data_IF_472846681785
#
_entry.id   IF_472846681785
#
_cell.length_a   1.000
_cell.length_b   1.000
_cell.length_c   1.000
_cell.angle_alpha   90.00
_cell.angle_beta   90.00
_cell.angle_gamma   90.00
#
_symmetry.space_group_name_H-M   'P 1'
#
loop_
_entity.id
_entity.type
_entity.pdbx_description
1 polymer ?
#
# COMPACT_ATOMS: atom_id res chain seq x y z
N UNK A 1 0.96 16.63 -23.09
CA UNK A 1 1.25 16.77 -21.68
C UNK A 1 2.37 15.90 -21.29
N UNK A 2 3.27 15.61 -20.65
CA UNK A 2 4.43 15.33 -20.77
C UNK A 2 4.42 13.73 -19.90
N UNK A 3 4.84 12.62 -20.64
CA UNK A 3 5.37 11.31 -20.07
C UNK A 3 5.76 11.39 -18.96
N UNK A 4 5.42 10.21 -17.75
CA UNK A 4 5.64 10.22 -16.68
C UNK A 4 6.46 8.34 -16.59
N UNK A 5 7.72 8.36 -16.04
CA UNK A 5 7.98 7.18 -16.29
C UNK A 5 8.70 6.22 -14.81
N UNK A 6 8.58 5.38 -14.18
CA UNK A 6 9.16 4.39 -13.56
C UNK A 6 10.29 4.03 -13.76
N UNK A 7 11.39 4.56 -13.13
CA UNK A 7 12.91 4.23 -13.85
C UNK A 7 13.09 2.77 -12.97
N UNK A 8 12.88 3.05 -11.11
CA UNK A 8 13.40 1.83 -10.53
C UNK A 8 12.44 2.03 -9.47
N UNK A 9 12.31 0.83 -8.64
CA UNK A 9 11.60 0.54 -7.33
C UNK A 9 11.77 -0.43 -6.42
N UNK A 10 11.96 -0.26 -5.13
CA UNK A 10 12.23 -0.97 -3.80
C UNK A 10 11.86 -0.94 -2.71
N UNK A 11 11.05 -2.11 -2.16
CA UNK A 11 10.66 -1.77 -0.41
C UNK A 11 11.63 -2.72 0.41
N UNK A 12 10.99 -2.29 1.74
CA UNK A 12 11.47 -3.07 2.60
C UNK A 12 10.71 -4.47 2.72
N UNK A 13 11.18 -5.48 3.49
CA UNK A 13 10.23 -6.60 4.09
C UNK A 13 9.25 -5.80 4.48
N UNK A 14 8.00 -6.91 4.64
CA UNK A 14 6.72 -6.48 5.86
C UNK A 14 6.87 -7.44 6.70
N UNK A 15 6.75 -6.26 7.12
CA UNK A 15 7.06 -7.21 9.12
C UNK A 15 5.50 -7.42 9.26
N UNK A 16 5.74 -8.79 10.24
CA UNK A 16 4.34 -8.42 11.10
C UNK A 16 3.92 -7.72 12.20
N UNK A 17 2.88 -7.35 12.81
CA UNK A 17 2.56 -6.57 14.01
C UNK A 17 3.51 -7.40 15.19
N UNK A 18 4.41 -6.35 15.69
CA UNK A 18 5.53 -7.09 17.09
C UNK A 18 6.69 -7.71 16.65
N UNK A 19 6.70 -7.60 15.32
CA UNK A 19 7.29 -9.22 14.66
C UNK A 19 8.96 -7.98 14.60
N UNK A 20 9.58 -8.65 13.34
CA UNK A 20 10.96 -8.60 12.73
C UNK A 20 11.25 -6.68 12.81
N UNK A 21 10.31 -6.17 12.44
CA UNK A 21 10.66 -4.55 12.19
C UNK A 21 10.27 -3.96 13.30
N UNK A 22 9.52 -4.44 14.22
CA UNK A 22 8.88 -4.06 15.52
C UNK A 22 10.19 -2.98 16.55
N UNK A 23 11.66 -2.78 15.95
CA UNK A 23 12.88 -2.15 16.72
C UNK A 23 13.15 -1.22 16.11
N UNK A 24 12.72 -1.03 14.62
CA UNK A 24 12.89 -0.12 13.47
C UNK A 24 11.90 1.35 13.49
N UNK A 25 12.36 2.61 13.71
CA UNK A 25 11.46 3.57 13.82
C UNK A 25 10.88 3.52 12.43
N UNK A 26 9.65 4.44 12.41
CA UNK A 26 9.33 4.13 11.34
C UNK A 26 9.88 5.46 10.52
N UNK A 27 10.52 6.45 11.07
CA UNK A 27 11.21 7.59 10.16
C UNK A 27 12.30 6.76 9.39
N UNK A 28 13.53 5.81 9.91
CA UNK A 28 14.22 5.10 9.84
C UNK A 28 14.28 4.06 9.07
N UNK A 29 12.35 3.48 9.01
CA UNK A 29 12.23 2.37 8.03
C UNK A 29 11.60 3.03 6.44
N UNK A 30 11.23 3.77 6.97
CA UNK A 30 11.22 5.00 5.41
C UNK A 30 12.94 5.77 4.95
N UNK A 31 13.39 5.86 5.78
CA UNK A 31 14.80 5.86 4.88
C UNK A 31 15.57 4.80 4.23
N UNK A 32 15.40 3.62 4.35
CA UNK A 32 15.81 2.37 4.02
C UNK A 32 15.37 2.18 2.80
N UNK A 33 14.45 2.06 1.86
CA UNK A 33 14.69 2.34 0.30
C UNK A 33 14.87 3.66 -0.14
N UNK A 34 15.01 4.71 0.06
CA UNK A 34 15.73 5.45 -0.32
C UNK A 34 17.21 5.37 -0.22
N UNK A 35 17.92 4.50 0.56
CA UNK A 35 19.19 4.48 0.98
C UNK A 35 19.57 3.32 -0.28
N UNK A 36 18.31 2.27 -0.39
CA UNK A 36 19.08 1.41 -1.71
C UNK A 36 18.53 1.98 -2.91
N UNK A 37 17.54 3.35 -3.18
CA UNK A 37 17.90 3.08 -4.27
C UNK A 37 19.03 4.21 -4.86
N UNK A 38 19.41 4.92 -3.73
CA UNK A 38 21.07 5.55 -3.74
C UNK A 38 22.00 4.51 -4.32
N UNK A 39 22.24 3.45 -3.27
CA UNK A 39 23.32 2.55 -3.85
C UNK A 39 23.03 1.45 -5.33
N UNK A 40 21.95 1.71 -5.77
CA UNK A 40 21.64 1.42 -6.74
C UNK A 40 22.18 2.24 -7.94
N UNK A 41 22.32 3.38 -7.86
CA UNK A 41 22.17 4.54 -9.17
C UNK A 41 23.40 5.92 -8.39
N UNK A 42 24.70 4.97 -8.03
CA UNK A 42 25.50 5.58 -7.92
C UNK A 42 26.10 7.27 -8.11
N UNK A 43 26.00 6.98 -9.47
CA UNK A 43 26.45 7.82 -10.25
C UNK A 43 25.31 9.20 -10.90
N UNK A 44 23.70 9.16 -10.31
CA UNK A 44 23.30 9.65 -9.86
C UNK A 44 23.30 11.15 -9.55
N UNK A 45 22.97 12.12 -9.57
CA UNK A 45 23.15 13.32 -8.91
C UNK A 45 21.78 13.32 -7.92
N UNK A 46 21.99 13.21 -7.13
CA UNK A 46 20.41 13.01 -6.07
C UNK A 46 20.37 14.53 -5.71
N UNK A 47 21.02 15.71 -6.14
CA UNK A 47 20.58 17.10 -5.64
C UNK A 47 19.78 17.62 -6.88
N UNK A 48 19.78 16.79 -7.81
CA UNK A 48 18.25 17.16 -9.14
C UNK A 48 17.11 16.22 -8.51
N UNK A 49 16.78 15.93 -7.52
CA UNK A 49 15.73 15.51 -6.92
C UNK A 49 14.90 16.33 -6.84
N UNK A 50 13.42 17.41 -7.72
CA UNK A 50 12.84 18.20 -7.08
C UNK A 50 12.39 17.90 -6.28
N UNK A 51 11.70 16.70 -5.87
CA UNK A 51 10.98 16.31 -4.62
C UNK A 51 10.44 14.83 -4.16
N UNK A 52 10.47 14.71 -2.61
CA UNK A 52 10.24 13.76 -2.09
C UNK A 52 9.12 13.03 -1.38
N UNK A 53 7.86 12.53 -2.35
CA UNK A 53 6.46 12.18 -1.90
C UNK A 53 6.13 10.98 -1.57
N UNK A 54 5.95 10.87 -0.02
CA UNK A 54 5.79 9.76 0.84
C UNK A 54 4.29 9.92 1.73
N UNK A 55 3.62 8.53 1.03
CA UNK A 55 2.56 8.27 1.64
C UNK A 55 2.64 7.72 3.20
N UNK A 56 1.85 8.33 4.37
CA UNK A 56 1.37 7.65 5.69
C UNK A 56 0.64 8.00 6.16
N UNK A 57 -0.28 7.32 6.68
CA UNK A 57 -1.29 7.11 7.33
C UNK A 57 -1.68 7.52 8.52
N UNK A 58 -0.71 6.95 9.69
CA UNK A 58 -0.59 7.50 10.97
C UNK A 58 -0.30 8.96 11.43
N UNK A 59 0.83 9.47 11.35
CA UNK A 59 1.45 10.49 11.12
C UNK A 59 1.46 10.92 13.12
N UNK A 60 1.18 9.96 13.83
CA UNK A 60 1.10 10.38 15.24
C UNK A 60 2.01 10.35 15.91
N UNK A 61 2.98 9.45 15.51
CA UNK A 61 4.41 9.08 16.63
C UNK A 61 5.48 9.21 15.66
N UNK A 62 6.51 8.07 16.01
CA UNK A 62 7.98 8.93 14.69
C UNK A 62 7.85 9.51 13.53
N UNK A 63 6.92 8.92 13.02
CA UNK A 63 6.26 9.71 11.42
C UNK A 63 5.46 10.73 11.09
N UNK A 64 5.17 11.75 12.44
CA UNK A 64 5.29 13.13 12.52
C UNK A 64 5.96 13.69 11.83
N UNK A 65 5.74 15.06 12.02
CA UNK A 65 6.46 16.64 11.27
C UNK A 65 7.59 15.91 9.78
N UNK A 66 5.99 15.20 8.78
CA UNK A 66 6.46 15.09 7.40
C UNK A 66 7.62 13.95 7.05
N UNK A 67 7.06 12.66 7.53
CA UNK A 67 8.21 11.72 7.06
C UNK A 67 8.92 11.91 6.04
N UNK A 68 8.33 12.07 5.11
CA UNK A 68 9.05 11.97 3.56
C UNK A 68 10.19 12.99 3.90
N UNK A 69 10.38 14.30 4.70
CA UNK A 69 11.63 15.17 4.95
C UNK A 69 12.47 14.65 5.95
N UNK A 70 12.07 13.76 6.71
CA UNK A 70 12.88 12.89 7.84
C UNK A 70 13.74 12.00 7.11
N UNK A 71 12.88 10.72 6.37
CA UNK A 71 13.32 9.85 5.64
C UNK A 71 14.53 10.08 4.31
N UNK A 72 14.24 11.42 4.08
CA UNK A 72 15.46 11.72 2.91
C UNK A 72 16.72 12.19 3.53
N UNK A 73 16.24 13.01 4.66
CA UNK A 73 17.94 13.21 5.40
C UNK A 73 18.59 11.93 5.85
N UNK A 74 17.45 11.40 6.56
CA UNK A 74 18.38 10.02 7.08
C UNK A 74 18.54 8.93 6.06
N UNK A 75 18.13 9.01 5.21
CA UNK A 75 19.00 8.38 3.97
C UNK A 75 20.29 8.84 3.64
N UNK A 76 20.13 10.08 3.80
CA UNK A 76 21.22 10.87 3.41
C UNK A 76 21.48 11.95 1.87
N UNK A 77 20.28 11.98 1.51
CA UNK A 77 19.74 12.99 0.11
C UNK A 77 20.66 14.05 0.84
N UNK A 78 20.47 15.29 -0.27
CA UNK A 78 21.15 16.51 0.18
C UNK A 78 20.05 17.19 0.14
N UNK A 79 20.14 18.17 1.87
CA UNK A 79 19.18 19.00 2.43
C UNK A 79 18.47 19.91 1.46
N UNK A 80 18.88 20.10 0.34
CA UNK A 80 17.78 21.23 -0.52
C UNK A 80 16.71 20.14 -1.22
N UNK A 81 16.96 18.82 -0.76
CA UNK A 81 15.90 17.98 -1.38
C UNK A 81 14.59 18.29 -0.78
N UNK A 82 13.53 19.01 -0.99
CA UNK A 82 12.05 19.17 -0.37
C UNK A 82 11.12 17.75 -0.24
N UNK A 83 10.54 17.08 0.61
CA UNK A 83 9.90 16.18 1.16
C UNK A 83 8.11 16.79 1.49
N UNK A 84 7.46 15.92 0.94
CA UNK A 84 5.77 16.06 1.15
C UNK A 84 5.68 14.70 1.60
N UNK A 85 4.78 14.86 2.99
CA UNK A 85 3.74 13.24 3.34
C UNK A 85 2.54 13.36 3.07
N UNK A 86 2.12 12.71 2.25
CA UNK A 86 0.65 12.47 2.01
C UNK A 86 -0.51 11.73 2.89
N UNK A 87 -1.97 12.00 3.02
CA UNK A 87 -2.40 10.96 3.93
C UNK A 87 -3.68 11.03 2.78
N UNK A 88 -4.03 9.49 2.50
CA UNK A 88 -5.34 8.96 1.96
C UNK A 88 -5.32 7.73 2.83
N UNK A 89 -5.34 7.81 4.07
CA UNK A 89 -5.10 6.32 4.79
C UNK A 89 -4.22 5.18 4.10
N UNK A 90 -5.47 4.10 3.27
CA UNK A 90 -4.75 2.33 2.62
C UNK A 90 -3.55 3.42 1.30
N UNK A 91 -4.13 3.96 0.74
CA UNK A 91 -3.69 4.25 -0.47
C UNK A 91 -2.85 5.53 -0.44
N UNK A 92 -2.29 6.16 0.63
CA UNK A 92 -1.22 7.36 0.82
C UNK A 92 -0.26 6.85 -0.36
N UNK A 93 0.41 5.94 0.08
CA UNK A 93 1.84 5.95 -1.09
C UNK A 93 0.88 5.83 -2.87
N UNK A 94 -0.03 4.89 -3.22
CA UNK A 94 -0.31 5.22 -4.54
C UNK A 94 -0.66 6.57 -5.03
N UNK A 95 -1.13 7.37 -4.14
CA UNK A 95 -1.48 8.56 -4.27
C UNK A 95 -0.14 9.53 -4.30
N UNK A 96 0.72 9.58 -3.53
CA UNK A 96 2.15 9.89 -3.50
C UNK A 96 2.92 9.53 -4.78
N UNK A 97 2.56 8.35 -5.29
CA UNK A 97 3.26 7.96 -6.60
C UNK A 97 2.54 9.14 -7.81
N UNK A 98 0.96 8.91 -7.65
CA UNK A 98 0.23 9.73 -8.34
C UNK A 98 0.49 11.15 -8.39
N UNK A 99 0.69 11.96 -7.48
CA UNK A 99 1.13 13.52 -7.26
C UNK A 99 2.29 13.47 -7.33
N UNK A 100 3.45 13.21 -7.47
CA UNK A 100 4.75 13.28 -8.37
C UNK A 100 4.16 12.81 -9.44
N UNK A 101 3.74 12.15 -10.09
CA UNK A 101 3.05 11.69 -11.47
C UNK A 101 2.18 13.29 -12.25
N UNK A 102 1.81 14.03 -11.31
CA UNK A 102 0.79 14.69 -12.02
C UNK A 102 1.74 16.01 -11.68
N UNK A 103 2.49 16.04 -11.04
CA UNK A 103 3.24 17.15 -10.91
C UNK A 103 4.79 17.23 -11.99
N UNK A 104 5.04 15.96 -12.46
CA UNK A 104 5.65 15.85 -13.82
C UNK A 104 5.40 15.86 -15.09
N UNK A 105 3.88 15.71 -15.15
CA UNK A 105 2.91 15.89 -16.22
C UNK A 105 3.02 17.41 -16.59
N UNK A 106 2.76 18.23 -15.41
CA UNK A 106 2.11 19.37 -15.33
C UNK A 106 3.71 20.56 -15.90
N UNK A 107 4.98 19.67 -15.66
CA UNK A 107 5.93 19.72 -15.94
C UNK A 107 6.39 21.00 -14.88
N UNK A 108 5.91 20.91 -13.56
CA UNK A 108 6.02 21.53 -12.64
C UNK A 108 7.50 21.12 -12.05
N UNK A 109 7.90 19.68 -12.37
CA UNK A 109 9.07 18.98 -11.75
C UNK A 109 9.47 18.05 -12.82
N UNK A 110 10.81 17.54 -13.16
CA UNK A 110 11.54 16.66 -13.82
C UNK A 110 11.75 15.51 -13.20
N UNK A 111 11.66 15.20 -12.20
CA UNK A 111 12.30 14.04 -11.46
C UNK A 111 12.04 14.20 -9.74
N UNK A 112 11.42 13.22 -9.60
CA UNK A 112 11.09 12.72 -8.34
C UNK A 112 11.37 11.49 -7.25
N UNK A 113 11.32 11.41 -6.23
CA UNK A 113 11.02 9.94 -5.38
C UNK A 113 9.50 10.02 -4.93
N UNK A 114 8.74 8.71 -5.47
CA UNK A 114 7.73 8.65 -4.81
C UNK A 114 7.30 7.25 -3.91
N UNK A 115 6.82 7.40 -2.89
CA UNK A 115 6.78 5.99 -2.19
C UNK A 115 5.70 5.93 -0.87
N UNK A 116 5.88 5.46 -0.08
CA UNK A 116 5.62 5.59 1.45
C UNK A 116 5.92 4.76 2.67
N UNK A 117 5.18 4.51 3.58
CA UNK A 117 5.83 4.10 5.22
C UNK A 117 4.62 3.76 5.70
N UNK A 118 4.45 2.28 6.37
CA UNK A 118 3.87 2.69 8.00
C UNK A 118 4.74 1.82 8.75
N UNK A 119 4.26 1.64 9.95
CA UNK A 119 4.84 1.39 11.17
C UNK A 119 3.95 0.96 11.80
N UNK A 120 2.66 -0.18 11.86
CA UNK A 120 1.54 0.10 12.83
C UNK A 120 1.60 -0.23 14.06
N UNK A 121 2.97 -1.41 13.99
CA UNK A 121 3.65 -1.53 15.20
C UNK A 121 3.92 -0.29 16.27
N UNK A 122 4.72 0.58 15.40
CA UNK A 122 5.29 1.30 16.68
C UNK A 122 4.16 2.60 16.43
N UNK A 123 2.55 2.77 16.28
CA UNK A 123 1.77 3.38 15.94
C UNK A 123 1.63 3.75 17.89
N UNK A 124 1.39 4.98 18.28
CA UNK A 124 1.58 5.64 19.63
C UNK A 124 0.52 5.24 20.21
N UNK A 125 0.13 5.39 21.42
CA UNK A 125 -1.00 5.95 22.35
C UNK A 125 -1.07 7.66 22.22
N UNK A 126 -2.45 7.81 21.96
CA UNK A 126 -2.66 9.68 22.24
C UNK A 126 -3.68 10.05 23.04
N UNK A 127 -3.48 10.75 23.31
CA UNK A 127 -4.92 10.97 24.69
C UNK A 127 -5.06 12.72 24.20
N UNK A 128 -6.47 12.97 24.33
CA UNK A 128 -7.03 14.66 24.32
C UNK A 128 -6.15 15.49 24.89
N UNK A 129 -6.53 16.71 24.64
CA UNK A 129 -6.42 17.90 25.82
C UNK A 129 -7.60 18.02 26.66
N UNK A 130 -7.93 17.81 28.41
CA UNK A 130 -8.85 17.83 28.79
C UNK A 130 -9.87 18.70 28.39
N UNK A 131 -10.95 19.20 28.14
CA UNK A 131 -11.85 19.58 27.69
C UNK A 131 -12.51 20.82 28.92
N UNK A 132 -12.02 20.18 30.15
CA UNK A 132 -12.74 21.18 31.11
C UNK A 132 -11.45 21.25 32.48
N UNK A 133 -11.29 22.49 32.76
CA UNK A 133 -9.96 22.45 34.18
C UNK A 133 -10.17 21.35 34.94
N UNK A 134 -9.42 21.19 35.98
CA UNK A 134 -9.33 20.07 36.68
C UNK A 134 -9.81 18.80 36.22
N UNK A 135 -10.27 18.47 35.05
CA UNK A 135 -10.95 17.16 34.86
C UNK A 135 -10.16 15.86 35.58
N UNK A 136 -10.73 14.86 35.91
CA UNK A 136 -10.36 13.37 36.65
C UNK A 136 -10.29 12.33 35.62
N UNK A 137 -10.44 12.65 34.93
CA UNK A 137 -10.33 11.36 33.75
C UNK A 137 -9.83 11.99 32.40
N UNK A 138 -9.51 10.81 31.50
CA UNK A 138 -8.28 10.84 30.32
C UNK A 138 -9.00 9.85 29.33
N UNK A 139 -9.20 10.44 28.10
CA UNK A 139 -9.03 8.91 27.37
C UNK A 139 -8.33 8.81 26.33
N UNK A 140 -7.19 7.26 26.72
CA UNK A 140 -6.08 6.88 25.91
C UNK A 140 -6.29 6.47 25.10
N UNK A 141 -6.40 6.37 23.50
CA UNK A 141 -6.63 5.55 22.30
C UNK A 141 -5.31 5.03 21.14
N UNK A 142 -5.57 4.02 20.94
CA UNK A 142 -4.51 3.06 20.43
C UNK A 142 -4.22 3.73 18.79
N UNK A 143 -3.29 4.07 18.46
CA UNK A 143 -3.32 4.56 17.03
C UNK A 143 -3.39 3.68 15.76
N UNK A 144 -2.97 2.17 16.11
CA UNK A 144 -2.46 1.15 15.32
C UNK A 144 -3.62 0.90 14.23
N UNK A 145 -4.66 1.11 14.59
CA UNK A 145 -5.95 0.60 13.38
C UNK A 145 -7.28 0.70 14.40
N UNK A 146 -8.13 1.78 13.66
CA UNK A 146 -9.67 2.15 14.15
C UNK A 146 -9.58 3.64 14.13
N UNK A 147 -10.83 4.01 14.87
CA UNK A 147 -11.21 5.33 15.12
C UNK A 147 -10.87 5.83 16.68
N UNK A 148 -10.12 7.18 16.04
CA UNK A 148 -9.74 8.06 17.52
C UNK A 148 -10.22 9.20 17.31
N UNK A 149 -10.73 9.91 18.42
CA UNK A 149 -11.15 11.75 18.42
C UNK A 149 -12.26 11.69 17.86
N UNK A 150 -13.21 10.61 17.50
CA UNK A 150 -14.41 10.34 17.13
C UNK A 150 -15.58 11.90 17.24
N UNK A 151 -15.31 12.41 15.67
CA UNK A 151 -16.77 13.66 16.06
C UNK A 151 -18.20 13.19 15.53
N UNK A 152 -18.48 13.75 17.03
CA UNK A 152 -20.39 12.90 16.98
C UNK A 152 -21.22 13.07 15.64
N UNK A 153 -20.80 14.20 15.32
CA UNK A 153 -21.48 14.34 13.60
C UNK A 153 -21.66 13.32 12.66
N UNK A 154 -19.77 13.13 12.19
CA UNK A 154 -19.66 12.05 11.60
C UNK A 154 -20.21 10.92 11.94
N UNK A 155 -20.02 10.07 13.58
CA UNK A 155 -20.43 8.95 13.86
C UNK A 155 -22.03 8.85 13.23
N UNK A 156 -22.80 10.52 14.24
CA UNK A 156 -24.40 10.23 14.01
C UNK A 156 -24.51 10.39 12.08
N UNK A 157 -23.74 10.53 11.38
CA UNK A 157 -24.39 10.29 9.97
C UNK A 157 -24.21 9.42 9.22
N UNK A 158 -22.79 9.06 9.47
CA UNK A 158 -22.02 8.04 8.41
C UNK A 158 -21.56 6.59 9.28
N UNK A 159 -22.02 6.75 11.02
CA UNK A 159 -21.55 5.43 11.49
C UNK A 159 -19.59 5.62 11.59
N UNK A 160 -19.11 4.83 12.45
CA UNK A 160 -17.94 4.68 12.81
C UNK A 160 -17.43 3.26 12.38
N UNK A 161 -17.75 2.27 11.68
CA UNK A 161 -17.48 1.45 11.35
C UNK A 161 -16.30 0.88 11.61
N UNK A 162 -15.75 -0.23 12.27
CA UNK A 162 -14.59 -0.78 12.51
C UNK A 162 -14.14 -1.56 10.97
N UNK A 163 -12.19 -1.94 10.55
CA UNK A 163 -12.92 -1.97 9.50
C UNK A 163 -12.99 -3.43 9.25
N UNK A 164 -13.16 -4.38 9.84
CA UNK A 164 -13.47 -5.72 9.64
C UNK A 164 -15.18 -5.77 9.40
N UNK A 165 -15.95 -4.48 10.25
CA UNK A 165 -17.24 -4.72 9.93
C UNK A 165 -17.53 -4.09 8.25
N UNK A 166 -16.70 -3.08 8.17
CA UNK A 166 -16.79 -2.78 6.94
C UNK A 166 -16.83 -3.26 5.50
N UNK A 167 -15.72 -5.17 6.10
CA UNK A 167 -15.57 -6.23 5.08
C UNK A 167 -16.87 -6.81 5.48
N UNK A 168 -17.73 -6.94 6.42
CA UNK A 168 -18.93 -7.89 6.78
C UNK A 168 -19.97 -7.32 5.79
N UNK A 169 -20.08 -5.73 6.11
CA UNK A 169 -21.01 -4.95 5.17
C UNK A 169 -21.17 -5.19 3.55
N UNK A 170 -19.34 -5.35 2.88
CA UNK A 170 -19.21 -5.70 1.79
C UNK A 170 -19.81 -6.99 1.33
N UNK A 171 -19.64 -8.14 2.56
CA UNK A 171 -20.12 -9.41 2.41
C UNK A 171 -21.51 -9.98 2.10
N UNK A 172 -22.25 -8.93 3.29
CA UNK A 172 -23.70 -8.91 3.25
C UNK A 172 -24.31 -8.67 1.71
N UNK A 173 -23.74 -7.02 1.92
CA UNK A 173 -24.45 -6.11 0.46
C UNK A 173 -24.03 -6.81 -1.11
N UNK A 174 -23.38 -7.72 -1.60
CA UNK A 174 -22.42 -7.92 -2.32
C UNK A 174 -22.72 -9.45 -2.58
N UNK A 175 -23.33 -10.30 -1.31
CA UNK A 175 -23.46 -11.86 -1.74
C UNK A 175 -21.96 -12.65 -1.59
N UNK A 176 -21.13 -12.12 -1.23
CA UNK A 176 -20.41 -12.73 -0.62
C UNK A 176 -19.82 -13.75 0.50
N UNK A 177 -20.15 -14.92 -0.03
CA UNK A 177 -20.01 -16.23 0.99
C UNK A 177 -18.91 -16.27 1.83
N UNK A 178 -18.57 -16.97 3.27
CA UNK A 178 -17.25 -17.27 3.75
C UNK A 178 -16.59 -18.38 2.75
N UNK A 179 -17.26 -19.32 2.06
CA UNK A 179 -16.60 -20.43 1.44
C UNK A 179 -16.18 -19.49 0.01
N UNK A 180 -16.39 -18.29 -0.34
CA UNK A 180 -15.58 -17.64 -1.68
C UNK A 180 -14.75 -17.26 -1.17
N UNK A 181 -14.10 -16.12 -0.17
CA UNK A 181 -14.05 -15.54 0.94
C UNK A 181 -12.54 -16.02 1.36
N UNK A 182 -12.49 -17.84 1.90
CA UNK A 182 -11.79 -18.49 2.02
C UNK A 182 -11.17 -19.29 0.89
N UNK A 183 -11.51 -19.65 -0.15
CA UNK A 183 -11.45 -19.93 -1.36
C UNK A 183 -10.40 -18.98 -2.01
N UNK A 184 -10.68 -17.44 -1.91
CA UNK A 184 -9.68 -16.42 -2.27
C UNK A 184 -8.64 -16.62 -1.68
N UNK A 185 -8.63 -16.36 -0.05
CA UNK A 185 -7.47 -16.00 0.77
C UNK A 185 -6.37 -17.42 0.89
N UNK A 186 -7.04 -18.77 0.60
CA UNK A 186 -5.83 -19.60 0.15
C UNK A 186 -5.19 -19.72 -1.13
N UNK A 187 -6.07 -19.46 -1.79
CA UNK A 187 -5.10 -18.63 -3.19
C UNK A 187 -3.99 -17.79 -3.18
N UNK A 188 -4.62 -16.60 -2.26
CA UNK A 188 -3.53 -15.24 -1.68
C UNK A 188 -2.21 -16.20 -1.29
N UNK A 189 -2.59 -16.87 -0.32
CA UNK A 189 -1.21 -17.48 0.23
C UNK A 189 -0.24 -18.31 -0.35
N UNK A 190 -1.02 -19.32 -1.99
CA UNK A 190 -0.49 -20.15 -2.25
C UNK A 190 0.15 -19.55 -3.51
N UNK A 191 -0.16 -18.17 -4.09
CA UNK A 191 0.83 -17.76 -4.83
C UNK A 191 1.77 -16.65 -4.03
N UNK A 192 1.36 -16.39 -2.78
CA UNK A 192 2.78 -15.97 -2.37
C UNK A 192 3.89 -16.77 -2.03
N UNK A 193 3.11 -18.01 -1.35
CA UNK A 193 4.12 -19.10 -1.52
C UNK A 193 5.24 -19.58 -2.56
N UNK A 194 4.75 -19.39 -3.60
CA UNK A 194 4.80 -19.98 -5.32
C UNK A 194 5.87 -18.46 -5.60
N UNK A 195 5.22 -17.40 -5.14
CA UNK A 195 6.53 -16.22 -5.52
C UNK A 195 7.94 -16.36 -4.32
N UNK A 196 7.52 -16.79 -3.17
CA UNK A 196 8.76 -17.06 -1.87
C UNK A 196 9.86 -17.77 -2.98
N UNK A 197 9.39 -19.00 -3.41
CA UNK A 197 9.82 -20.23 -3.28
C UNK A 197 10.65 -20.49 -4.36
N UNK A 198 10.44 -19.17 -5.90
CA UNK A 198 10.68 -19.21 -6.95
C UNK A 198 12.15 -17.83 -6.50
N UNK A 199 11.87 -16.75 -5.82
CA UNK A 199 12.86 -15.43 -5.31
C UNK A 199 12.42 -14.55 -6.28
N UNK A 200 11.57 -14.47 -6.67
CA UNK A 200 10.64 -13.68 -7.59
C UNK A 200 11.10 -12.15 -6.25
N UNK A 201 10.67 -11.85 -4.97
CA UNK A 201 10.30 -10.96 -4.24
C UNK A 201 12.02 -10.49 -3.92
N UNK A 202 12.76 -11.69 -4.50
CA UNK A 202 14.11 -11.02 -3.94
C UNK A 202 15.09 -9.81 -4.96
N UNK A 203 14.29 -9.23 -5.63
CA UNK A 203 14.56 -8.15 -6.75
C UNK A 203 13.89 -7.04 -5.78
N UNK A 204 12.86 -7.30 -5.48
CA UNK A 204 11.91 -5.92 -4.85
C UNK A 204 12.12 -5.56 -3.19
N UNK A 205 13.00 -6.58 -2.85
CA UNK A 205 12.75 -6.52 -1.43
C UNK A 205 14.89 -6.06 -0.98
N UNK A 206 14.74 -4.75 -0.40
CA UNK A 206 15.72 -4.36 0.29
C UNK A 206 16.09 -4.49 1.97
N UNK A 207 17.09 -5.54 1.64
CA UNK A 207 17.34 -5.82 3.80
C UNK A 207 17.04 -4.53 4.24
N UNK A 208 16.77 -4.95 5.21
CA UNK A 208 16.73 -3.67 6.85
C UNK A 208 17.40 -4.22 8.14
N UNK A 209 18.35 -3.00 8.76
CA UNK A 209 19.31 -3.43 9.20
C UNK A 209 18.40 -3.26 10.64
N UNK A 210 18.57 -3.86 11.61
CA UNK A 210 17.48 -4.08 12.94
C UNK A 210 18.42 -4.52 14.02
N UNK A 211 18.21 -3.45 15.07
CA UNK A 211 19.09 -3.58 16.45
C UNK A 211 18.69 -4.91 17.13
N UNK A 212 19.61 -6.07 17.04
CA UNK A 212 19.52 -7.24 17.60
C UNK A 212 20.23 -7.17 18.83
N UNK A 213 20.53 -5.92 19.70
CA UNK A 213 21.24 -6.07 21.62
C UNK A 213 22.84 -6.70 21.47
N UNK A 214 23.37 -7.32 21.74
CA UNK A 214 24.33 -7.63 22.21
C UNK A 214 25.29 -8.57 21.03
N UNK A 215 24.58 -9.03 20.02
CA UNK A 215 24.76 -9.90 18.81
C UNK A 215 24.96 -8.80 17.86
N UNK A 216 25.42 -7.58 17.97
CA UNK A 216 24.97 -6.68 16.93
C UNK A 216 23.57 -6.72 16.17
N UNK A 217 23.66 -5.82 14.94
CA UNK A 217 22.54 -5.72 14.23
C UNK A 217 22.18 -7.29 13.40
N UNK A 218 20.71 -7.43 13.25
CA UNK A 218 20.08 -8.74 12.42
C UNK A 218 19.92 -7.85 11.07
N UNK A 219 19.75 -8.51 9.90
CA UNK A 219 19.95 -8.11 8.79
C UNK A 219 18.46 -8.85 8.71
N UNK A 220 17.36 -8.02 8.07
CA UNK A 220 15.95 -9.07 7.84
C UNK A 220 15.34 -8.73 6.50
N UNK A 221 15.42 -9.22 5.72
CA UNK A 221 15.37 -9.62 3.90
C UNK A 221 14.32 -10.16 3.46
N UNK A 222 13.45 -10.44 4.26
CA UNK A 222 12.24 -11.83 3.71
C UNK A 222 10.95 -11.26 4.54
N UNK A 223 9.78 -11.15 3.71
CA UNK A 223 8.55 -10.79 4.25
C UNK A 223 7.85 -12.08 5.35
N UNK A 224 7.44 -11.60 6.35
CA UNK A 224 7.39 -12.19 7.59
C UNK A 224 5.19 -12.58 8.11
N UNK A 225 5.10 -12.07 7.13
CA UNK A 225 3.64 -12.43 7.08
C UNK A 225 2.91 -13.41 6.37
N UNK A 226 3.62 -14.14 5.50
CA UNK A 226 3.12 -15.22 4.44
C UNK A 226 2.86 -16.75 5.11
N UNK A 227 2.02 -17.14 4.91
CA UNK A 227 1.78 -18.45 5.31
C UNK A 227 1.35 -19.60 4.32
N UNK A 228 2.45 -19.66 3.64
CA UNK A 228 2.20 -20.80 2.73
C UNK A 228 1.60 -22.25 2.84
N UNK A 229 1.53 -22.71 4.30
CA UNK A 229 1.03 -23.72 4.48
C UNK A 229 -0.31 -23.85 4.84
N UNK A 230 -0.61 -22.69 5.14
CA UNK A 230 -2.60 -22.35 5.18
C UNK A 230 -3.20 -23.43 4.15
N UNK A 231 -4.06 -24.17 5.04
CA UNK A 231 -5.40 -24.97 4.27
C UNK A 231 -6.42 -24.40 4.45
N UNK A 232 -7.36 -25.20 3.58
CA UNK A 232 -8.98 -24.62 3.20
C UNK A 232 -9.44 -25.13 4.66
N UNK A 233 -8.99 -26.33 5.46
CA UNK A 233 -9.94 -26.86 6.51
C UNK A 233 -9.23 -26.22 7.48
N UNK A 234 -8.19 -25.09 7.66
CA UNK A 234 -7.93 -24.46 8.78
C UNK A 234 -8.37 -23.34 9.00
N UNK A 235 -8.83 -22.57 7.61
CA UNK A 235 -9.82 -21.09 7.40
C UNK A 235 -11.00 -21.36 7.78
N UNK A 236 -11.69 -22.41 7.26
CA UNK A 236 -12.70 -22.63 7.95
C UNK A 236 -13.19 -23.22 9.12
N UNK A 237 -11.94 -23.25 10.07
CA UNK A 237 -12.13 -22.98 11.79
C UNK A 237 -12.07 -21.94 12.57
N UNK A 238 -11.28 -21.18 11.74
CA UNK A 238 -11.40 -20.29 12.65
C UNK A 238 -12.76 -18.69 12.37
N UNK A 239 -12.77 -18.55 13.81
CA UNK A 239 -14.18 -17.61 14.21
C UNK A 239 -14.45 -15.91 13.67
N UNK A 240 -15.12 -15.58 13.32
CA UNK A 240 -15.52 -14.63 12.52
C UNK A 240 -15.04 -13.38 13.92
N UNK A 241 -14.55 -12.11 13.56
CA UNK A 241 -13.87 -11.06 14.30
C UNK A 241 -14.93 -10.44 14.95
N UNK A 242 -15.71 -9.82 14.28
CA UNK A 242 -16.74 -8.67 14.51
C UNK A 242 -18.45 -9.14 14.74
N UNK A 243 -18.75 -9.98 14.14
CA UNK A 243 -20.44 -10.65 13.74
C UNK A 243 -20.17 -11.66 14.37
N UNK A 244 -21.32 -12.66 15.13
CA UNK A 244 -21.84 -14.07 15.42
C UNK A 244 -23.33 -13.93 14.78
N UNK A 245 -23.51 -14.59 13.42
CA UNK A 245 -23.10 -15.21 12.60
C UNK A 245 -22.27 -14.39 11.93
N UNK A 246 -20.97 -14.40 11.17
CA UNK A 246 -20.35 -13.70 10.71
C UNK A 246 -19.29 -13.83 9.37
N UNK A 247 -18.69 -13.59 9.00
CA UNK A 247 -17.70 -14.10 7.53
C UNK A 247 -16.58 -13.88 7.45
N UNK A 248 -16.33 -12.37 7.65
CA UNK A 248 -14.62 -12.39 8.19
C UNK A 248 -14.18 -12.46 9.10
N UNK A 249 -12.91 -13.47 8.79
CA UNK A 249 -11.87 -13.80 9.73
C UNK A 249 -10.65 -13.26 9.71
N UNK A 250 -9.57 -13.88 10.61
CA UNK A 250 -8.48 -13.08 10.63
C UNK A 250 -7.63 -14.07 9.72
N UNK A 251 -8.10 -15.27 9.13
CA UNK A 251 -7.58 -15.66 7.81
C UNK A 251 -7.53 -15.40 6.13
N UNK A 252 -8.63 -14.52 5.82
CA UNK A 252 -9.45 -13.71 5.31
C UNK A 252 -9.17 -12.50 5.28
N UNK A 253 -8.86 -11.91 5.69
CA UNK A 253 -8.58 -10.24 6.15
C UNK A 253 -7.17 -10.36 5.89
N UNK A 254 -6.15 -8.96 5.51
CA UNK A 254 -5.01 -8.53 5.64
C UNK A 254 -4.58 -8.42 7.13
N UNK A 255 -3.58 -8.42 7.21
CA UNK A 255 -2.15 -7.87 8.92
C UNK A 255 -2.39 -6.30 9.16
N UNK A 256 -2.05 -6.23 10.30
CA UNK A 256 -1.73 -4.83 11.17
C UNK A 256 -0.18 -5.57 10.62
N UNK A 257 0.60 -4.68 9.91
CA UNK A 257 1.75 -4.68 9.32
C UNK A 257 3.13 -3.57 9.24
N UNK A 258 3.92 -3.67 9.23
CA UNK A 258 5.17 -2.59 9.35
C UNK A 258 5.81 -2.52 7.54
N UNK A 259 6.35 -1.54 7.17
CA UNK A 259 7.13 -1.61 5.96
C UNK A 259 6.92 -0.56 5.09
N UNK A 260 8.00 0.08 4.27
CA UNK A 260 8.48 0.88 3.05
C UNK A 260 8.49 1.04 1.85
N UNK A 261 8.43 1.78 0.88
CA UNK A 261 9.01 1.49 -0.94
C UNK A 261 8.46 2.69 -0.67
N UNK A 262 9.70 2.93 -1.97
CA UNK A 262 10.12 4.64 -2.84
C UNK A 262 10.46 3.39 -4.07
N UNK A 263 10.21 4.54 -5.05
CA UNK A 263 10.11 4.49 -6.69
C UNK A 263 10.75 5.61 -7.29
N UNK A 264 11.62 5.59 -8.26
CA UNK A 264 12.31 6.77 -9.21
C UNK A 264 11.37 7.02 -10.02
N UNK A 265 10.51 8.13 -10.32
CA UNK A 265 9.79 8.61 -11.24
C UNK A 265 10.41 9.77 -12.25
N UNK A 266 10.69 9.99 -13.58
CA UNK A 266 11.24 10.74 -14.28
C UNK A 266 10.33 11.20 -15.44
N UNK A 267 9.97 12.47 -15.81
CA UNK A 267 10.35 12.81 -17.61
C UNK A 267 10.97 12.35 -18.22
N UNK A 268 10.51 12.47 -19.65
CA UNK A 268 11.78 12.19 -20.87
C UNK A 268 12.66 13.03 -20.60
N UNK A 269 12.92 13.94 -20.29
CA UNK A 269 14.25 14.83 -20.46
C UNK A 269 15.06 14.17 -19.09
N UNK A 270 13.92 14.43 -17.78
CA UNK A 270 15.17 13.60 -16.88
C UNK A 270 15.92 11.96 -16.74
N UNK A 271 14.64 11.41 -17.71
CA UNK A 271 15.52 10.30 -18.33
C UNK A 271 16.61 10.42 -18.90
N UNK A 272 17.02 10.92 -19.66
CA UNK A 272 18.31 11.27 -20.94
C UNK A 272 19.10 11.92 -20.15
N UNK A 273 18.70 13.03 -19.04
CA UNK A 273 19.82 13.78 -18.71
C UNK A 273 20.67 12.85 -17.65
N UNK A 274 19.50 11.96 -17.23
CA UNK A 274 20.34 10.98 -16.10
C UNK A 274 21.06 9.87 -16.32
N UNK A 275 20.70 9.46 -17.41
CA UNK A 275 20.77 7.66 -18.47
C UNK A 275 20.20 6.84 -17.48
N UNK A 276 18.90 7.50 -17.13
CA UNK A 276 17.56 6.56 -16.39
C UNK A 276 17.39 5.40 -17.46
N UNK A 277 16.91 4.06 -16.88
CA UNK A 277 15.96 3.43 -17.91
C UNK A 277 15.09 3.33 -17.57
N UNK A 278 13.51 3.82 -18.45
CA UNK A 278 12.20 3.77 -18.10
C UNK A 278 11.86 1.88 -18.10
N UNK A 279 11.22 1.97 -17.26
CA UNK A 279 10.61 0.26 -17.19
C UNK A 279 9.02 0.25 -17.44
N UNK A 280 8.13 1.25 -17.26
CA UNK A 280 6.96 1.54 -17.26
C UNK A 280 6.19 2.76 -17.33
N UNK A 281 5.47 3.23 -18.03
CA UNK A 281 4.40 4.57 -18.09
C UNK A 281 3.37 4.91 -17.33
N UNK A 282 3.19 5.85 -16.52
CA UNK A 282 1.95 6.02 -15.55
C UNK A 282 0.82 6.73 -16.80
N UNK A 283 0.14 6.08 -16.63
CA UNK A 283 -1.24 6.33 -18.12
C UNK A 283 -2.02 7.56 -17.39
N UNK A 284 -1.98 7.26 -16.15
CA UNK A 284 -3.15 7.95 -15.09
C UNK A 284 -3.38 7.21 -13.52
N UNK A 285 -3.89 8.41 -12.80
CA UNK A 285 -4.24 7.67 -11.42
C UNK A 285 -5.93 8.45 -11.53
N UNK A 286 -6.77 7.82 -11.12
CA UNK A 286 -7.82 8.47 -10.62
C UNK A 286 -8.51 7.98 -9.29
N UNK A 287 -9.57 8.95 -8.38
CA UNK A 287 -10.07 8.39 -7.47
C UNK A 287 -11.46 8.61 -7.23
N UNK A 288 -12.34 7.74 -6.45
CA UNK A 288 -13.96 7.88 -6.43
C UNK A 288 -14.35 7.65 -4.64
N UNK A 289 -15.39 8.05 -4.55
CA UNK A 289 -16.19 7.62 -3.10
C UNK A 289 -16.96 6.73 -3.29
N UNK A 290 -17.45 6.59 -2.15
CA UNK A 290 -18.45 5.05 -1.84
C UNK A 290 -19.16 5.95 -0.77
N UNK A 291 -20.07 5.44 0.07
CA UNK A 291 -20.55 5.29 1.69
C UNK A 291 -19.49 4.70 2.52
N UNK A 292 -18.98 5.53 3.27
CA UNK A 292 -18.21 4.86 4.25
C UNK A 292 -18.20 3.20 4.77
N UNK A 293 -19.31 2.82 5.04
CA UNK A 293 -19.49 1.44 5.19
C UNK A 293 -19.10 0.20 4.95
N UNK A 294 -19.41 0.76 3.55
CA UNK A 294 -19.14 -0.12 2.25
C UNK A 294 -17.67 -0.02 1.27
N UNK A 295 -16.79 1.07 2.35
CA UNK A 295 -15.37 1.41 1.85
C UNK A 295 -15.08 0.30 0.77
N UNK A 296 -14.94 -0.93 1.01
CA UNK A 296 -14.38 -2.02 -0.02
C UNK A 296 -14.36 -1.59 -1.36
N UNK A 297 -15.77 -1.37 -1.66
CA UNK A 297 -16.32 -1.76 -3.11
C UNK A 297 -15.51 0.07 -3.68
N UNK A 298 -14.88 0.86 -3.43
CA UNK A 298 -14.04 2.06 -3.73
C UNK A 298 -13.49 1.66 -5.24
N UNK A 299 -12.71 0.37 -5.53
CA UNK A 299 -11.87 0.47 -6.06
C UNK A 299 -12.32 0.31 -7.36
N UNK A 300 -14.08 -0.02 -7.66
CA UNK A 300 -14.93 -0.27 -8.41
C UNK A 300 -14.96 0.97 -9.33
N UNK A 301 -15.97 2.08 -8.35
CA UNK A 301 -15.69 3.31 -9.40
C UNK A 301 -14.86 4.29 -9.89
N UNK A 302 -13.60 3.78 -8.59
CA UNK A 302 -12.53 4.51 -9.34
C UNK A 302 -11.69 3.62 -10.34
N UNK A 303 -11.39 2.89 -11.01
CA UNK A 303 -11.28 2.22 -11.68
C UNK A 303 -12.00 2.23 -13.08
N UNK A 304 -13.90 2.62 -13.06
CA UNK A 304 -14.06 2.76 -13.78
C UNK A 304 -14.45 4.28 -14.44
N UNK A 305 -13.72 5.36 -13.45
CA UNK A 305 -13.39 6.56 -13.75
C UNK A 305 -11.99 6.17 -14.64
N UNK A 306 -11.22 5.51 -13.99
CA UNK A 306 -9.46 5.98 -14.47
C UNK A 306 -9.87 4.68 -16.41
N UNK A 307 -10.63 3.84 -16.23
CA UNK A 307 -10.83 3.30 -17.59
C UNK A 307 -11.81 4.72 -18.67
N UNK A 308 -12.43 4.86 -18.49
CA UNK A 308 -13.51 6.22 -19.31
C UNK A 308 -12.57 7.10 -19.66
N UNK A 309 -11.40 7.90 -18.70
CA UNK A 309 -10.98 8.92 -19.02
C UNK A 309 -9.97 8.39 -19.63
N UNK A 310 -8.97 6.85 -19.86
CA UNK A 310 -8.35 6.80 -20.68
C UNK A 310 -8.56 5.93 -21.96
N UNK A 311 -9.89 6.13 -22.13
CA UNK A 311 -10.67 5.11 -22.91
C UNK A 311 -10.19 3.96 -23.33
N UNK A 312 -9.87 2.91 -22.12
CA UNK A 312 -9.70 1.46 -21.61
C UNK A 312 -10.47 1.14 -20.93
N UNK A 313 -10.43 -0.59 -21.50
CA UNK A 313 -11.36 -1.65 -20.97
C UNK A 313 -10.63 -2.38 -20.06
N UNK A 314 -11.69 -3.14 -19.03
CA UNK A 314 -10.99 -4.08 -17.71
C UNK A 314 -10.27 -5.32 -18.46
N UNK A 315 -10.67 -5.42 -19.85
CA UNK A 315 -10.12 -6.61 -20.48
C UNK A 315 -8.62 -6.57 -21.40
N UNK A 316 -8.56 -4.96 -21.14
CA UNK A 316 -6.86 -4.64 -22.00
C UNK A 316 -5.58 -4.14 -20.81
N UNK A 317 -5.96 -4.81 -19.58
CA UNK A 317 -5.11 -5.35 -18.49
C UNK A 317 -4.87 -6.44 -18.62
N UNK A 318 -3.86 -6.59 -18.76
CA UNK A 318 -2.82 -7.89 -18.45
C UNK A 318 -2.23 -8.46 -16.99
N UNK A 319 -2.29 -7.26 -15.95
CA UNK A 319 -2.14 -8.19 -14.76
C UNK A 319 -2.67 -6.71 -14.06
N UNK A 320 -3.29 -7.12 -12.84
CA UNK A 320 -3.92 -6.43 -12.10
C UNK A 320 -3.79 -6.47 -10.11
N UNK A 321 -3.04 -5.61 -9.64
CA UNK A 321 -3.03 -5.52 -8.08
C UNK A 321 -3.57 -4.48 -8.11
N UNK A 322 -4.76 -5.73 -7.22
CA UNK A 322 -5.74 -4.87 -6.31
C UNK A 322 -5.32 -5.30 -4.62
N UNK A 323 -5.57 -4.44 -3.95
CA UNK A 323 -5.27 -4.54 -2.64
C UNK A 323 -6.51 -5.16 -2.01
N UNK A 324 -5.67 -6.34 -1.32
CA UNK A 324 -7.25 -7.43 -0.62
C UNK A 324 -6.90 -6.99 0.93
N UNK A 325 -7.72 -5.90 1.46
CA UNK A 325 -7.89 -5.06 2.34
C UNK A 325 -8.83 -6.48 3.33
N UNK A 326 -9.55 -7.03 2.36
CA UNK A 326 -10.87 -8.63 2.72
C UNK A 326 -10.98 -9.22 1.42
N UNK A 327 -10.89 -10.06 1.89
CA UNK A 327 -11.21 -11.56 0.99
C UNK A 327 -12.93 -11.18 -0.12
N UNK A 328 -13.90 -10.66 1.06
CA UNK A 328 -15.09 -10.12 0.38
C UNK A 328 -15.21 -9.19 -0.64
N UNK A 329 -13.71 -8.05 0.20
CA UNK A 329 -13.74 -6.75 -0.61
C UNK A 329 -13.25 -7.16 -2.17
N UNK A 330 -12.60 -7.88 -2.20
CA UNK A 330 -11.72 -7.84 -3.35
C UNK A 330 -12.23 -8.84 -4.33
N UNK A 331 -12.91 -9.73 -3.75
CA UNK A 331 -14.31 -10.37 -4.59
C UNK A 331 -15.19 -9.78 -4.77
N UNK A 332 -15.79 -8.69 -4.10
CA UNK A 332 -16.80 -7.73 -4.34
C UNK A 332 -16.37 -7.44 -5.39
N UNK A 333 -15.23 -6.66 -5.36
CA UNK A 333 -14.55 -5.50 -6.78
C UNK A 333 -14.33 -6.33 -8.06
N UNK A 334 -13.74 -7.53 -7.96
CA UNK A 334 -13.86 -8.25 -9.38
C UNK A 334 -15.06 -8.41 -10.14
N UNK A 335 -15.83 -9.02 -9.04
CA UNK A 335 -17.40 -8.90 -9.96
C UNK A 335 -17.99 -8.26 -10.37
N UNK A 336 -18.27 -6.92 -9.87
CA UNK A 336 -18.42 -5.93 -10.28
C UNK A 336 -17.63 -5.33 -11.42
N UNK A 337 -16.32 -5.47 -11.96
CA UNK A 337 -15.93 -4.80 -12.89
C UNK A 337 -15.32 -6.36 -13.88
N UNK A 338 -16.69 -7.11 -13.88
CA UNK A 338 -16.58 -8.36 -14.51
C UNK A 338 -15.48 -8.95 -14.87
N UNK A 339 -14.55 -9.28 -13.74
CA UNK A 339 -13.45 -10.41 -13.56
C UNK A 339 -14.08 -11.26 -12.63
N UNK A 340 -13.17 -12.59 -13.20
CA UNK A 340 -13.57 -13.60 -12.52
C UNK A 340 -12.69 -13.75 -11.11
N UNK A 341 -13.35 -14.23 -9.96
CA UNK A 341 -12.64 -14.56 -8.76
C UNK A 341 -11.62 -15.00 -8.64
N UNK A 342 -11.06 -16.07 -9.37
CA UNK A 342 -10.07 -16.66 -9.69
C UNK A 342 -8.81 -16.58 -10.81
N UNK A 343 -9.23 -15.29 -11.53
CA UNK A 343 -8.33 -14.85 -12.47
C UNK A 343 -6.85 -14.64 -12.24
N UNK A 344 -6.21 -15.62 -12.89
CA UNK A 344 -4.81 -15.80 -12.78
C UNK A 344 -3.82 -14.62 -12.94
N UNK A 345 -4.25 -13.45 -13.65
CA UNK A 345 -3.86 -11.93 -13.82
C UNK A 345 -4.22 -11.20 -12.71
N UNK A 346 -4.84 -11.69 -11.79
CA UNK A 346 -5.35 -11.05 -10.46
C UNK A 346 -4.06 -11.13 -9.25
N UNK A 347 -3.62 -10.20 -8.52
CA UNK A 347 -2.44 -10.52 -7.70
C UNK A 347 -1.47 -12.12 -8.07
N UNK A 348 -0.90 -11.83 -9.08
CA UNK A 348 -0.54 -12.77 -9.29
C UNK A 348 0.87 -13.98 -8.58
N UNK A 349 1.29 -12.92 -7.40
CA UNK A 349 2.03 -13.15 -6.67
C UNK A 349 1.37 -13.25 -5.06
N UNK A 350 0.46 -13.08 -4.98
CA UNK A 350 -0.53 -13.28 -3.94
C UNK A 350 -0.50 -11.34 -2.90
N UNK A 351 -1.54 -11.32 -2.70
CA UNK A 351 -1.96 -9.72 -2.27
C UNK A 351 -1.71 -9.75 -0.71
N UNK A 352 -2.67 -8.56 -0.05
CA UNK A 352 -2.30 -7.99 1.18
C UNK A 352 -2.51 -9.07 2.23
N UNK A 353 -3.04 -10.30 1.71
CA UNK A 353 -3.61 -10.83 2.50
C UNK A 353 -2.65 -12.20 3.18
N UNK A 354 -2.36 -12.07 2.27
CA UNK A 354 -0.95 -13.25 2.53
C UNK A 354 0.65 -12.44 2.64
N UNK A 355 0.44 -11.21 1.96
CA UNK A 355 1.81 -10.10 1.86
C UNK A 355 1.63 -9.04 3.57
N UNK A 356 0.45 -8.61 3.66
CA UNK A 356 0.43 -7.84 4.40
C UNK A 356 0.23 -6.20 3.96
N UNK A 357 -0.44 -5.60 4.77
CA UNK A 357 -1.26 -4.61 4.64
C UNK A 357 -0.33 -3.16 5.23
N UNK A 358 0.71 -2.91 4.93
CA UNK A 358 1.23 -1.65 6.00
C UNK A 358 0.54 0.01 5.26
N UNK A 359 0.38 0.47 5.84
CA UNK A 359 -0.99 1.30 5.29
C UNK A 359 -0.79 2.07 3.88
N UNK A 360 0.33 2.88 4.86
CA UNK A 360 1.22 4.35 3.55
C UNK A 360 1.98 3.57 2.50
N UNK A 361 2.22 2.32 2.79
CA UNK A 361 3.70 1.65 1.69
C UNK A 361 2.73 1.12 0.62
N UNK A 362 1.55 0.40 1.06
CA UNK A 362 0.76 -0.43 0.23
C UNK A 362 0.40 0.00 -1.26
N UNK A 363 0.32 1.33 -1.20
CA UNK A 363 -0.32 1.63 -2.86
C UNK A 363 1.00 1.63 -3.65
N UNK A 364 2.28 2.01 -3.03
CA UNK A 364 3.41 2.16 -3.84
C UNK A 364 3.91 0.73 -3.92
N UNK A 365 3.88 -0.57 -3.15
CA UNK A 365 4.06 -1.50 -3.17
C UNK A 365 3.02 -2.39 -4.16
N UNK A 366 1.71 -1.95 -4.51
CA UNK A 366 1.60 -2.10 -5.58
C UNK A 366 1.34 -1.80 -7.20
N UNK A 367 2.06 -0.66 -7.25
CA UNK A 367 2.35 -0.32 -8.39
C UNK A 367 3.54 -0.74 -8.68
N UNK A 368 4.59 -0.62 -7.58
CA UNK A 368 6.00 -1.48 -8.18
C UNK A 368 5.99 -2.89 -8.63
N UNK A 369 5.27 -3.74 -7.72
CA UNK A 369 4.48 -5.28 -7.95
C UNK A 369 4.17 -5.14 -9.17
N UNK A 370 3.18 -4.43 -9.81
CA UNK A 370 2.96 -4.12 -11.05
C UNK A 370 3.99 -3.98 -12.38
N UNK A 371 4.78 -3.50 -11.69
CA UNK A 371 5.66 -3.07 -13.16
C UNK A 371 6.85 -4.71 -12.71
N UNK A 372 7.25 -4.89 -11.63
CA UNK A 372 8.14 -6.00 -11.64
C UNK A 372 7.38 -7.56 -12.44
N UNK A 373 5.73 -7.28 -11.94
CA UNK A 373 5.31 -8.17 -12.67
C UNK A 373 4.85 -8.82 -13.91
N UNK A 374 4.99 -7.88 -14.53
CA UNK A 374 5.08 -7.40 -15.80
C UNK A 374 6.02 -7.89 -16.83
N UNK A 375 7.13 -7.30 -15.89
CA UNK A 375 8.32 -7.60 -16.31
C UNK A 375 8.36 -9.49 -16.91
N UNK A 376 7.96 -9.53 -15.86
CA UNK A 376 8.54 -11.27 -16.21
C UNK A 376 7.52 -12.29 -16.45
N UNK A 377 6.01 -11.72 -16.95
CA UNK A 377 5.23 -12.30 -17.55
C UNK A 377 5.05 -12.05 -18.92
N UNK A 378 5.56 -10.28 -19.00
CA UNK A 378 5.25 -9.89 -20.58
C UNK A 378 4.15 -9.57 -20.38
N UNK A 379 3.45 -8.71 -21.13
CA UNK A 379 2.26 -8.01 -21.45
C UNK A 379 2.33 -6.68 -21.57
N UNK A 380 1.64 -5.35 -21.70
CA UNK A 380 1.72 -4.40 -21.85
C UNK A 380 0.66 -3.55 -20.99
N UNK A 381 -0.17 -3.62 -20.32
CA UNK A 381 -0.84 -3.08 -19.30
C UNK A 381 -1.41 -3.67 -17.96
N UNK A 382 -0.96 -2.85 -16.70
CA UNK A 382 -1.22 -2.62 -15.32
C UNK A 382 -2.33 -2.22 -15.17
N UNK A 383 -3.03 -2.65 -14.06
CA UNK A 383 -3.85 -1.83 -13.23
C UNK A 383 -3.63 -1.89 -11.35
N UNK A 384 -3.02 -1.19 -10.96
CA UNK A 384 -3.02 -0.78 -9.58
C UNK A 384 -4.51 -0.33 -8.59
N UNK A 385 -5.16 -1.03 -7.41
CA UNK A 385 -6.23 -0.48 -7.56
C UNK A 385 -6.37 -0.75 -5.83
N UNK A 386 -7.19 -0.12 -5.01
CA UNK A 386 -7.14 -0.83 -3.64
C UNK A 386 -8.41 0.50 -3.27
N UNK A 387 -9.17 -0.05 -2.15
CA UNK A 387 -10.12 0.55 -1.58
C UNK A 387 -9.19 1.30 -0.46
N UNK A 388 -10.22 2.15 0.57
CA UNK A 388 -9.58 3.58 1.40
C UNK A 388 -10.19 3.46 2.45
N UNK A 389 -9.82 3.60 3.63
CA UNK A 389 -10.66 3.91 4.93
C UNK A 389 -11.67 5.12 4.45
N UNK A 390 -13.19 5.08 5.28
CA UNK A 390 -14.17 6.49 5.24
C UNK A 390 -14.35 6.38 3.74
N UNK A 391 -14.34 5.49 3.07
CA UNK A 391 -15.57 5.13 2.08
C UNK A 391 -14.65 6.02 0.24
N UNK A 392 -13.63 5.37 0.21
CA UNK A 392 -13.05 5.66 -0.90
C UNK A 392 -12.26 4.85 -1.51
N UNK A 393 -11.63 4.69 -2.98
CA UNK A 393 -10.71 4.02 -3.48
C UNK A 393 -10.39 4.59 -4.93
N UNK A 394 -9.02 3.94 -4.85
CA UNK A 394 -7.72 4.75 -6.05
C UNK A 394 -7.37 3.52 -7.00
N UNK A 395 -7.44 4.35 -8.16
CA UNK A 395 -6.82 3.24 -9.18
C UNK A 395 -5.90 3.79 -10.27
N UNK A 396 -4.82 2.98 -10.44
CA UNK A 396 -3.71 3.63 -11.26
C UNK A 396 -3.76 2.70 -12.81
N UNK A 397 -3.50 3.40 -13.71
CA UNK A 397 -2.96 2.76 -14.74
C UNK A 397 -1.38 2.76 -14.89
N UNK A 398 -0.97 1.85 -15.34
CA UNK A 398 0.47 1.64 -15.97
C UNK A 398 0.66 0.96 -16.94
N UNK A 399 1.89 1.36 -18.20
CA UNK A 399 2.16 0.89 -19.42
C UNK A 399 3.67 0.04 -19.59
N UNK A 400 3.87 -0.89 -19.66
CA UNK A 400 5.26 -0.81 -19.70
C UNK A 400 6.11 -0.64 -21.12
N UNK A 401 7.22 -0.35 -20.93
CA UNK A 401 7.74 0.30 -21.73
C UNK A 401 8.47 -0.74 -22.84
N UNK A 402 8.44 -0.37 -23.74
CA UNK A 402 9.27 -2.09 -24.99
C UNK A 402 10.47 -2.12 -25.00
#
# INVERSE_FOLDING_TARGET
MRDVFVCDAVRTPIGRFGGSLAKVRADDLAAAPLKALMARHPKLDWSEVDEVYFGCANQAGEDNRNVARMALLLAGLPETVPGLTLNRLCASGLDAVGAAGRAIRAGEIEFAIAGGVESMTRAPFVMGKAPVAFSRSADIFDTTIGWRFINPLMKAQYGVDAMPETGENVAEEFQVSRADQDAFAIRSQQRAGAAIASGYFAEEITAVSVPGGKAGPISVDKDEHPRPETTLEGLTKLKPIVRNPGTVTAGNASGVNDGAAAMILASEAAVKKHGLTPRARILGLASAAVPPRIMGIGPVPATRKLMARLGLKISEFDLIELNEAFASQGIACLRQLGVKDDADFVNPHGGAIALGHPLGMSGARLAMTAVHGMEKRGGKRALATMCVGVGQGVAMAIEMMN
#
